data_IF_594280719064
#
_entry.id   IF_594280719064
#
_cell.length_a   1.000
_cell.length_b   1.000
_cell.length_c   1.000
_cell.angle_alpha   90.00
_cell.angle_beta   90.00
_cell.angle_gamma   90.00
#
_symmetry.space_group_name_H-M   'P 1'
#
loop_
_entity.id
_entity.type
_entity.pdbx_description
1 polymer ?
#
# COMPACT_ATOMS: atom_id res chain seq x y z
N UNK A 1 19.21 -0.25 67.86
CA UNK A 1 20.65 0.22 67.41
C UNK A 1 20.22 0.68 66.01
N UNK A 2 20.10 2.00 66.00
CA UNK A 2 20.04 3.42 67.00
C UNK A 2 21.39 3.85 67.09
N UNK A 3 21.92 4.48 66.35
CA UNK A 3 22.96 5.38 66.13
C UNK A 3 22.69 7.01 66.40
N UNK A 4 22.62 8.06 67.25
CA UNK A 4 22.02 9.30 67.41
C UNK A 4 23.33 10.40 67.83
N UNK A 5 23.02 11.50 67.48
CA UNK A 5 23.66 12.77 67.83
C UNK A 5 25.11 12.99 67.58
N UNK A 6 25.29 13.98 66.95
CA UNK A 6 24.62 15.83 67.65
C UNK A 6 25.24 16.15 66.32
N UNK A 7 24.25 17.59 66.66
CA UNK A 7 23.97 19.13 66.30
C UNK A 7 24.82 20.00 67.02
N UNK A 8 25.10 21.30 67.19
CA UNK A 8 25.62 22.33 68.21
C UNK A 8 24.79 23.03 67.50
N UNK A 9 23.62 24.42 68.46
CA UNK A 9 23.13 25.53 68.14
C UNK A 9 23.87 26.81 69.54
N UNK A 10 24.00 27.57 69.19
CA UNK A 10 23.35 28.60 67.35
C UNK A 10 25.15 29.46 67.55
N UNK A 11 25.06 30.52 66.88
CA UNK A 11 23.67 31.63 66.73
C UNK A 11 24.90 32.91 65.51
N UNK A 12 24.13 33.93 65.05
CA UNK A 12 22.70 34.58 65.31
C UNK A 12 22.89 35.51 64.35
N UNK A 13 21.63 36.23 63.85
CA UNK A 13 21.24 37.56 62.84
C UNK A 13 21.05 37.14 61.53
N UNK A 14 19.38 37.72 61.95
CA UNK A 14 18.31 37.63 60.92
C UNK A 14 18.45 39.17 60.30
N UNK A 15 18.30 39.42 59.06
CA UNK A 15 17.25 40.16 59.31
C UNK A 15 15.63 39.66 57.81
N UNK A 16 14.56 39.28 58.57
CA UNK A 16 13.84 38.68 57.82
C UNK A 16 13.27 39.25 56.60
N UNK A 17 12.89 39.13 55.22
CA UNK A 17 12.85 39.74 54.68
C UNK A 17 11.66 38.69 54.79
N UNK A 18 10.24 39.25 54.83
CA UNK A 18 9.12 38.87 54.56
C UNK A 18 8.76 39.03 53.02
N UNK A 19 9.03 38.15 52.11
CA UNK A 19 8.21 38.31 50.90
C UNK A 19 7.14 37.46 51.28
N UNK A 20 6.02 38.00 51.28
CA UNK A 20 4.55 37.48 50.96
C UNK A 20 4.23 37.42 49.64
N UNK A 21 4.56 36.14 49.14
CA UNK A 21 3.99 36.28 47.96
C UNK A 21 2.37 35.74 48.15
N UNK A 22 1.92 36.80 47.86
CA UNK A 22 0.30 36.25 47.71
C UNK A 22 0.45 35.51 46.57
N UNK A 23 -0.38 34.12 46.41
CA UNK A 23 -0.49 33.25 45.82
C UNK A 23 -1.55 33.48 44.88
N UNK A 24 -1.92 34.83 43.65
CA UNK A 24 -2.82 35.19 43.05
C UNK A 24 -2.91 34.31 42.04
N UNK A 25 -4.20 33.48 42.47
CA UNK A 25 -4.65 32.43 41.83
C UNK A 25 -5.19 33.13 40.11
N UNK A 26 -3.85 33.12 39.06
CA UNK A 26 -4.73 33.04 38.38
C UNK A 26 -5.64 32.36 37.30
N UNK A 27 -6.86 32.35 37.31
CA UNK A 27 -7.65 31.13 36.69
C UNK A 27 -6.82 30.83 34.95
N UNK A 28 -6.97 29.94 34.87
CA UNK A 28 -6.31 29.25 33.83
C UNK A 28 -7.68 29.68 32.76
N UNK A 29 -7.18 29.98 31.62
CA UNK A 29 -7.89 30.73 30.99
C UNK A 29 -8.48 29.71 30.23
N UNK A 30 -9.50 30.00 30.38
CA UNK A 30 -10.86 28.38 29.67
C UNK A 30 -10.36 27.80 28.50
N UNK A 31 -9.52 26.85 28.64
CA UNK A 31 -9.20 25.66 27.38
C UNK A 31 -9.80 26.24 26.03
N UNK A 32 -9.32 26.98 25.18
CA UNK A 32 -9.50 27.66 24.70
C UNK A 32 -10.85 26.39 23.51
N UNK A 33 -11.88 26.63 23.35
CA UNK A 33 -12.64 25.00 22.93
C UNK A 33 -11.44 24.17 21.47
N UNK A 34 -11.95 22.75 21.91
CA UNK A 34 -11.47 21.78 21.23
C UNK A 34 -12.46 21.55 20.19
N UNK A 35 -12.91 22.50 19.40
CA UNK A 35 -13.00 22.73 18.28
C UNK A 35 -12.20 21.60 17.85
N UNK A 36 -12.58 20.54 16.93
CA UNK A 36 -12.75 19.18 16.41
C UNK A 36 -11.65 19.49 15.58
N UNK A 37 -10.35 19.67 16.02
CA UNK A 37 -8.64 19.93 15.43
C UNK A 37 -8.41 18.32 14.71
N UNK A 38 -9.15 18.05 13.92
CA UNK A 38 -9.20 17.20 13.10
C UNK A 38 -9.10 16.11 13.90
N UNK A 39 -9.47 14.97 13.95
CA UNK A 39 -8.87 13.45 14.13
C UNK A 39 -8.76 12.85 12.91
N UNK A 40 -7.77 13.12 11.99
CA UNK A 40 -7.11 12.85 10.98
C UNK A 40 -7.19 11.42 10.93
N UNK A 41 -8.19 10.69 11.10
CA UNK A 41 -8.05 9.18 10.91
C UNK A 41 -7.18 8.61 9.93
N UNK A 42 -6.35 8.10 10.00
CA UNK A 42 -4.82 7.56 9.03
C UNK A 42 -6.14 6.52 7.89
N UNK A 43 -6.24 7.38 6.74
CA UNK A 43 -7.02 6.38 5.66
C UNK A 43 -6.44 5.96 5.29
N UNK A 44 -6.14 4.21 6.41
CA UNK A 44 -5.56 2.83 5.94
C UNK A 44 -6.26 2.03 6.32
N UNK A 45 -6.62 0.83 5.69
CA UNK A 45 -7.11 -0.46 5.87
C UNK A 45 -6.25 -1.68 6.84
N UNK A 46 -7.03 -2.40 7.55
CA UNK A 46 -6.16 -3.91 7.87
C UNK A 46 -7.51 -4.65 7.54
N UNK A 47 -7.08 -5.70 6.62
CA UNK A 47 -7.95 -6.77 6.22
C UNK A 47 -7.13 -8.15 6.69
N UNK A 48 -8.05 -9.42 6.19
CA UNK A 48 -7.79 -10.27 6.28
C UNK A 48 -8.51 -11.46 4.81
N UNK A 49 -7.58 -12.01 4.26
CA UNK A 49 -8.11 -12.76 3.07
C UNK A 49 -7.76 -13.91 2.79
N UNK A 50 -8.58 -14.91 3.93
CA UNK A 50 -8.45 -16.24 4.24
C UNK A 50 -7.63 -15.49 5.42
N UNK A 51 -6.24 -16.47 5.73
CA UNK A 51 -5.59 -16.67 7.22
C UNK A 51 -4.06 -15.69 6.85
N UNK A 52 -4.22 -14.46 5.46
CA UNK A 52 -3.38 -13.98 5.37
C UNK A 52 -4.12 -11.95 5.47
N UNK A 53 -2.95 -11.42 6.24
CA UNK A 53 -3.42 -10.09 7.34
C UNK A 53 -2.49 -9.13 6.13
N UNK A 54 -3.47 -8.08 5.51
CA UNK A 54 -3.43 -7.07 4.79
C UNK A 54 -3.33 -5.84 5.37
N UNK A 55 -2.62 -4.81 4.38
CA UNK A 55 -2.61 -3.38 4.24
C UNK A 55 -2.75 -2.89 3.40
N UNK A 56 -3.53 -1.52 3.45
CA UNK A 56 -3.66 -0.39 2.48
C UNK A 56 -3.98 0.52 2.54
N UNK A 57 -3.15 1.59 2.36
CA UNK A 57 -3.37 3.23 1.80
C UNK A 57 -4.22 3.36 1.69
N UNK A 58 -5.19 4.20 1.85
CA UNK A 58 -6.28 4.84 0.43
C UNK A 58 -6.40 6.03 0.63
N UNK A 59 -5.22 6.60 1.09
CA UNK A 59 -5.15 8.62 0.96
C UNK A 59 -5.27 9.00 -0.28
N UNK A 60 -4.53 7.95 -1.01
CA UNK A 60 -4.24 8.29 -2.56
C UNK A 60 -4.41 6.97 -3.84
N UNK A 61 -5.03 6.66 -4.32
CA UNK A 61 -5.24 5.96 -5.13
C UNK A 61 -3.76 5.62 -6.26
N UNK A 62 -3.21 5.02 -6.50
CA UNK A 62 -2.20 4.90 -7.42
C UNK A 62 -2.71 4.44 -8.69
N UNK A 63 -4.29 4.11 -9.64
CA UNK A 63 -4.87 4.34 -10.20
C UNK A 63 -6.18 4.20 -10.52
N UNK A 64 -6.86 5.01 -11.27
CA UNK A 64 -8.26 5.64 -11.39
C UNK A 64 -8.97 4.77 -12.78
N UNK A 65 -9.74 4.10 -12.88
CA UNK A 65 -10.67 3.38 -14.29
C UNK A 65 -11.72 4.14 -14.31
N UNK A 66 -12.14 3.99 -15.37
CA UNK A 66 -13.68 4.57 -15.71
C UNK A 66 -14.26 3.81 -16.46
N UNK A 67 -15.42 3.90 -15.87
CA UNK A 67 -16.75 3.16 -16.33
C UNK A 67 -18.12 3.90 -16.47
N UNK A 68 -18.07 4.00 -17.76
CA UNK A 68 -19.70 4.52 -17.91
C UNK A 68 -21.20 3.45 -17.68
N UNK A 69 -20.76 2.66 -17.31
CA UNK A 69 -22.11 1.52 -16.92
C UNK A 69 -22.62 1.31 -15.45
N UNK A 70 -24.02 1.44 -15.62
CA UNK A 70 -24.28 1.23 -14.02
C UNK A 70 -24.39 -0.46 -14.07
N UNK A 71 -24.25 -0.96 -14.64
CA UNK A 71 -23.93 -2.95 -14.81
C UNK A 71 -22.91 -3.05 -13.30
N UNK A 72 -21.93 -1.58 -13.21
CA UNK A 72 -20.86 -2.11 -11.64
C UNK A 72 -21.63 -1.78 -10.76
N UNK A 73 -22.31 -3.09 -10.32
CA UNK A 73 -23.33 -2.72 -8.76
C UNK A 73 -21.84 -3.05 -7.91
N UNK A 74 -21.12 -2.58 -7.84
CA UNK A 74 -19.95 -2.52 -6.30
C UNK A 74 -20.71 -1.97 -5.53
N UNK A 75 -20.56 -3.01 -4.22
CA UNK A 75 -20.37 -2.37 -2.94
C UNK A 75 -20.17 -0.88 -2.82
N UNK A 76 -20.68 -0.43 -1.72
CA UNK A 76 -19.59 1.05 -1.10
C UNK A 76 -18.84 0.65 -0.69
N UNK A 77 -18.10 -0.57 -0.41
CA UNK A 77 -17.28 -1.22 0.51
C UNK A 77 -16.25 -1.17 -0.32
N UNK A 78 -15.10 -1.32 0.00
CA UNK A 78 -13.78 -1.67 -0.82
C UNK A 78 -13.41 -3.38 -1.36
N UNK A 79 -12.90 -3.55 -2.69
CA UNK A 79 -13.38 -5.14 -2.80
C UNK A 79 -12.25 -5.11 -3.60
N UNK A 80 -11.35 -6.67 -3.26
CA UNK A 80 -10.08 -6.94 -3.47
C UNK A 80 -10.03 -7.23 -5.47
N UNK A 81 -9.30 -7.08 -5.68
CA UNK A 81 -9.07 -7.67 -7.34
C UNK A 81 -7.87 -8.20 -7.86
N UNK A 82 -7.45 -8.93 -8.55
CA UNK A 82 -6.31 -9.20 -9.16
C UNK A 82 -6.36 -8.95 -10.47
N UNK A 83 -5.73 -8.05 -11.02
CA UNK A 83 -5.36 -7.18 -12.59
C UNK A 83 -4.37 -8.03 -12.91
N UNK A 84 -4.84 -8.90 -13.96
CA UNK A 84 -3.89 -9.32 -15.31
C UNK A 84 -3.62 -9.02 -16.58
N UNK A 85 -2.15 -8.93 -16.83
CA UNK A 85 -1.54 -8.13 -17.71
C UNK A 85 -1.24 -9.39 -18.65
N UNK A 86 -1.76 -8.86 -19.55
CA UNK A 86 -1.87 -10.35 -20.69
C UNK A 86 -0.82 -9.64 -22.08
N UNK A 87 -0.06 -10.30 -22.57
CA UNK A 87 0.98 -9.80 -23.67
C UNK A 87 0.54 -9.96 -24.89
N UNK A 88 0.14 -9.43 -25.95
CA UNK A 88 -0.57 -9.33 -27.38
C UNK A 88 0.00 -10.16 -28.27
N UNK A 89 -0.78 -10.54 -28.82
CA UNK A 89 -0.70 -11.34 -29.70
C UNK A 89 -0.46 -13.11 -29.63
N UNK A 90 -0.86 -13.97 -29.03
CA UNK A 90 -1.00 -15.23 -29.12
C UNK A 90 -1.17 -15.27 -30.60
N UNK A 91 0.04 -16.59 -31.11
CA UNK A 91 0.06 -16.67 -32.73
C UNK A 91 -0.99 -17.07 -33.33
N UNK A 92 -1.83 -17.44 -32.60
CA UNK A 92 -3.60 -18.23 -32.58
C UNK A 92 -4.31 -16.88 -32.83
N UNK A 93 -4.26 -15.95 -32.62
CA UNK A 93 -5.25 -14.98 -32.83
C UNK A 93 -6.28 -14.97 -31.84
N UNK A 94 -6.13 -16.10 -30.92
CA UNK A 94 -7.36 -15.59 -29.21
C UNK A 94 -6.41 -16.04 -28.40
N UNK A 95 -7.22 -15.47 -27.43
CA UNK A 95 -6.89 -15.79 -25.80
C UNK A 95 -7.71 -16.67 -24.95
N UNK A 96 -6.98 -18.11 -25.02
CA UNK A 96 -7.94 -19.30 -24.07
C UNK A 96 -6.97 -20.00 -22.71
N UNK A 97 -7.59 -20.71 -21.98
CA UNK A 97 -7.29 -21.05 -20.87
C UNK A 97 -5.67 -21.32 -20.33
N UNK A 98 -5.42 -22.13 -21.59
CA UNK A 98 -3.50 -22.15 -21.88
C UNK A 98 -2.68 -21.49 -21.59
N UNK A 99 -3.13 -20.13 -21.92
CA UNK A 99 -2.56 -18.56 -22.00
C UNK A 99 -2.47 -18.15 -20.83
N UNK A 100 -3.92 -18.41 -20.03
CA UNK A 100 -4.27 -17.69 -18.42
C UNK A 100 -3.91 -18.66 -17.71
N UNK A 101 -4.05 -19.96 -17.44
CA UNK A 101 -2.92 -20.42 -16.74
C UNK A 101 -1.79 -20.46 -17.04
N UNK A 102 -0.84 -20.34 -16.97
CA UNK A 102 0.69 -20.50 -17.15
C UNK A 102 0.58 -19.06 -16.17
N UNK A 103 0.19 -17.86 -17.12
CA UNK A 103 -0.06 -16.53 -16.23
C UNK A 103 -0.24 -16.52 -14.78
N UNK A 104 -1.51 -16.83 -14.93
CA UNK A 104 -2.05 -17.30 -13.19
C UNK A 104 -1.15 -18.02 -12.20
N UNK A 105 -0.65 -19.11 -13.21
CA UNK A 105 0.63 -19.53 -12.00
C UNK A 105 1.99 -19.01 -12.02
N UNK A 106 2.50 -18.16 -12.80
CA UNK A 106 3.21 -17.39 -12.58
C UNK A 106 3.57 -16.47 -11.60
N UNK A 107 2.27 -15.61 -11.27
CA UNK A 107 2.19 -14.56 -10.69
C UNK A 107 2.05 -15.42 -8.97
N UNK A 108 1.47 -16.13 -9.04
CA UNK A 108 1.48 -17.19 -7.64
C UNK A 108 2.10 -17.65 -7.27
N UNK A 109 3.47 -18.15 -8.19
CA UNK A 109 4.73 -18.36 -7.57
C UNK A 109 5.99 -17.34 -7.33
N UNK A 110 5.53 -16.62 -8.18
CA UNK A 110 6.70 -15.28 -7.95
C UNK A 110 6.27 -14.16 -7.41
N UNK A 111 5.00 -14.28 -6.80
CA UNK A 111 4.37 -12.99 -6.11
C UNK A 111 4.33 -13.55 -4.31
N UNK A 112 4.55 -12.91 -3.21
CA UNK A 112 4.32 -13.77 -1.81
C UNK A 112 2.94 -12.91 -1.48
N UNK A 113 2.42 -11.72 -2.33
CA UNK A 113 1.02 -11.16 -1.56
C UNK A 113 -0.36 -11.38 -2.27
N UNK A 114 0.27 -11.63 -3.56
CA UNK A 114 -1.38 -12.13 -4.32
C UNK A 114 -1.46 -13.39 -4.07
N UNK A 115 -2.95 -13.68 -4.00
CA UNK A 115 -2.99 -15.39 -3.19
C UNK A 115 -4.14 -15.47 -4.29
N UNK A 116 -4.60 -17.18 -4.20
CA UNK A 116 -5.97 -17.68 -5.17
C UNK A 116 -7.05 -17.05 -4.44
N UNK A 117 -7.51 -16.20 -3.33
CA UNK A 117 -8.04 -16.08 -3.17
C UNK A 117 -8.98 -14.30 -3.57
N UNK A 118 -7.68 -13.69 -4.29
CA UNK A 118 -8.02 -12.57 -4.85
C UNK A 118 -8.75 -12.64 -6.45
N UNK A 119 -8.63 -13.89 -6.74
CA UNK A 119 -9.31 -14.40 -8.39
C UNK A 119 -10.52 -13.99 -8.62
N UNK A 120 -11.15 -13.75 -7.31
CA UNK A 120 -13.21 -13.64 -6.87
C UNK A 120 -13.13 -12.65 -8.01
N UNK A 121 -12.76 -11.42 -8.34
CA UNK A 121 -12.84 -10.98 -9.07
C UNK A 121 -11.23 -10.42 -9.87
N UNK A 122 -11.75 -10.47 -11.15
CA UNK A 122 -10.42 -10.18 -12.29
C UNK A 122 -10.56 -9.17 -13.12
N UNK A 123 -9.73 -8.02 -13.36
CA UNK A 123 -9.41 -7.39 -14.54
C UNK A 123 -8.52 -7.90 -15.58
N UNK A 124 -8.74 -8.46 -16.75
CA UNK A 124 -8.16 -8.69 -17.61
C UNK A 124 -8.32 -7.70 -18.57
N UNK A 125 -6.58 -7.25 -19.00
CA UNK A 125 -6.26 -6.14 -19.72
C UNK A 125 -4.80 -6.65 -20.83
N UNK A 126 -4.76 -6.10 -21.83
CA UNK A 126 -3.28 -6.56 -22.86
C UNK A 126 -2.46 -5.45 -22.61
N UNK A 127 -1.26 -5.66 -22.62
CA UNK A 127 0.08 -5.15 -22.16
C UNK A 127 0.31 -5.14 -24.16
N UNK A 128 0.36 -3.59 -24.68
CA UNK A 128 1.35 -3.97 -25.51
C UNK A 128 2.03 -3.03 -25.86
N UNK A 129 3.62 -3.78 -26.57
CA UNK A 129 4.75 -3.10 -27.03
C UNK A 129 4.41 -2.32 -27.78
N UNK A 130 5.51 -1.10 -27.74
CA UNK A 130 5.30 0.06 -28.71
C UNK A 130 5.14 -0.22 -30.11
N UNK A 131 6.03 -1.51 -30.87
CA UNK A 131 5.46 -1.94 -32.11
C UNK A 131 4.14 -2.15 -32.23
N UNK A 132 3.60 -2.99 -30.89
CA UNK A 132 1.92 -3.48 -31.22
C UNK A 132 1.27 -2.56 -30.73
N UNK A 133 1.76 -1.22 -30.09
CA UNK A 133 0.54 -0.04 -30.06
C UNK A 133 -0.03 0.08 -31.96
N UNK A 134 1.17 0.68 -32.39
CA UNK A 134 1.45 1.48 -34.26
C UNK A 134 0.62 0.31 -35.29
N UNK A 135 0.49 -1.20 -34.64
CA UNK A 135 -0.98 -2.23 -35.46
C UNK A 135 -1.89 -2.08 -34.74
N UNK A 136 -2.34 -1.42 -33.65
CA UNK A 136 -3.87 -1.93 -32.79
C UNK A 136 -4.87 -1.01 -33.19
N UNK A 137 -5.04 0.12 -33.83
CA UNK A 137 -5.67 0.71 -34.47
C UNK A 137 -7.34 0.24 -34.67
N UNK A 138 -7.13 -0.75 -35.16
CA UNK A 138 -8.83 -1.79 -35.09
C UNK A 138 -8.43 -3.07 -34.66
N UNK A 139 -7.77 -3.88 -34.29
CA UNK A 139 -7.88 -5.01 -33.87
C UNK A 139 -8.04 -5.47 -32.12
N UNK A 140 -9.23 -5.82 -32.11
CA UNK A 140 -9.77 -6.61 -31.01
C UNK A 140 -9.14 -8.17 -30.85
N UNK A 141 -8.88 -8.62 -29.54
CA UNK A 141 -8.61 -9.55 -29.33
C UNK A 141 -9.83 -10.71 -28.95
N UNK A 142 -10.43 -11.54 -29.38
CA UNK A 142 -11.24 -12.60 -28.90
C UNK A 142 -10.46 -13.66 -27.57
N UNK A 143 -11.28 -13.46 -26.37
CA UNK A 143 -11.58 -14.58 -25.42
C UNK A 143 -12.36 -15.34 -25.69
N UNK A 144 -11.65 -16.61 -25.98
CA UNK A 144 -12.05 -18.32 -25.45
C UNK A 144 -12.48 -18.22 -24.59
N UNK A 145 -14.45 -18.95 -24.35
CA UNK A 145 -15.20 -19.22 -23.59
C UNK A 145 -14.45 -20.43 -21.98
N UNK A 146 -13.19 -21.19 -22.50
CA UNK A 146 -12.26 -22.17 -21.73
C UNK A 146 -11.30 -20.88 -20.92
N UNK A 147 -11.46 -19.49 -21.08
CA UNK A 147 -11.00 -18.93 -20.15
C UNK A 147 -12.42 -18.74 -18.66
N UNK A 148 -13.21 -18.55 -19.34
CA UNK A 148 -14.34 -18.28 -18.36
C UNK A 148 -14.42 -18.95 -17.60
N UNK A 149 -14.28 -20.46 -18.18
CA UNK A 149 -14.48 -22.13 -17.46
C UNK A 149 -13.43 -22.30 -16.01
N UNK A 150 -12.33 -21.71 -16.73
CA UNK A 150 -10.93 -22.13 -15.86
C UNK A 150 -11.31 -20.82 -14.66
N UNK A 151 -11.28 -19.95 -14.92
CA UNK A 151 -11.57 -18.79 -13.87
C UNK A 151 -12.96 -18.89 -13.00
N UNK A 152 -13.59 -19.08 -13.65
CA UNK A 152 -14.86 -19.48 -12.76
C UNK A 152 -14.37 -20.66 -11.58
N UNK A 153 -14.14 -22.31 -12.48
CA UNK A 153 -14.39 -23.51 -11.65
C UNK A 153 -13.06 -23.74 -10.99
N UNK A 154 -11.87 -23.07 -11.05
CA UNK A 154 -10.92 -23.05 -10.50
C UNK A 154 -9.92 -22.45 -9.73
N UNK A 155 -10.79 -21.07 -10.12
CA UNK A 155 -10.17 -19.40 -9.38
C UNK A 155 -11.14 -19.39 -8.57
N UNK A 156 -12.72 -19.48 -8.43
CA UNK A 156 -13.92 -19.25 -7.81
C UNK A 156 -14.04 -17.90 -8.60
N UNK A 157 -13.61 -17.23 -9.91
CA UNK A 157 -14.48 -15.69 -10.13
C UNK A 157 -15.86 -15.60 -10.47
N UNK A 158 -16.11 -14.62 -9.79
CA UNK A 158 -17.07 -14.12 -9.99
C UNK A 158 -17.44 -12.71 -10.40
N UNK A 159 -16.46 -12.32 -11.06
CA UNK A 159 -16.50 -11.12 -11.70
C UNK A 159 -15.72 -11.19 -12.50
N UNK A 160 -15.79 -10.73 -14.06
CA UNK A 160 -14.33 -10.02 -14.87
C UNK A 160 -14.80 -9.22 -15.52
N UNK A 161 -13.59 -8.29 -15.46
CA UNK A 161 -13.92 -6.89 -16.13
C UNK A 161 -12.80 -7.09 -17.13
N UNK A 162 -12.71 -6.43 -18.38
CA UNK A 162 -12.06 -6.35 -19.19
C UNK A 162 -12.68 -4.53 -20.16
N UNK A 163 -11.61 -4.47 -20.55
CA UNK A 163 -11.35 -3.48 -22.08
C UNK A 163 -11.86 -3.60 -23.22
N UNK A 164 -11.98 -2.58 -23.89
CA UNK A 164 -12.11 -2.62 -25.34
C UNK A 164 -11.00 -3.20 -25.99
N UNK A 165 -10.04 -3.71 -25.83
CA UNK A 165 -8.95 -4.27 -26.34
C UNK A 165 -9.22 -5.96 -26.39
N UNK A 166 -10.01 -6.10 -25.32
CA UNK A 166 -11.00 -8.06 -25.38
C UNK A 166 -12.36 -7.89 -26.06
N UNK A 167 -12.79 -8.93 -26.64
CA UNK A 167 -14.25 -9.36 -26.36
C UNK A 167 -14.05 -10.72 -26.63
N UNK A 168 -15.86 -11.44 -26.07
CA UNK A 168 -15.71 -12.75 -25.61
C UNK A 168 -16.74 -12.82 -27.01
N UNK A 169 -15.85 -14.24 -27.40
CA UNK A 169 -16.74 -14.82 -28.85
C UNK A 169 -17.55 -15.33 -28.30
N UNK A 170 -18.82 -15.01 -27.93
CA UNK A 170 -19.85 -16.64 -27.16
C UNK A 170 -20.81 -16.99 -28.50
N UNK A 171 -20.61 -17.78 -28.98
CA UNK A 171 -21.68 -18.92 -30.15
C UNK A 171 -22.80 -19.40 -29.46
N UNK A 172 -23.72 -18.29 -29.67
CA UNK A 172 -25.04 -18.65 -29.26
C UNK A 172 -25.94 -17.41 -29.77
N UNK A 173 -27.09 -18.20 -29.73
CA UNK A 173 -28.28 -17.12 -30.94
C UNK A 173 -28.29 -16.00 -30.03
N UNK A 174 -28.95 -15.67 -28.69
CA UNK A 174 -28.85 -14.26 -28.22
C UNK A 174 -27.06 -13.66 -27.81
N UNK A 175 -26.86 -12.78 -28.59
CA UNK A 175 -25.30 -12.29 -28.83
C UNK A 175 -24.68 -12.10 -26.99
N UNK A 176 -25.20 -12.64 -26.00
CA UNK A 176 -24.48 -12.05 -24.76
C UNK A 176 -24.30 -13.10 -23.83
N UNK A 177 -23.20 -12.74 -23.59
CA UNK A 177 -22.10 -14.07 -22.69
C UNK A 177 -22.44 -13.81 -21.06
N UNK A 178 -24.62 -14.11 -20.93
CA UNK A 178 -24.72 -13.81 -19.78
C UNK A 178 -24.91 -15.88 -19.09
N UNK A 179 -24.30 -16.17 -18.29
CA UNK A 179 -23.94 -16.98 -17.42
C UNK A 179 -24.68 -16.88 -16.09
N UNK A 180 -25.23 -17.92 -15.51
CA UNK A 180 -26.08 -18.27 -14.01
C UNK A 180 -24.79 -17.53 -13.00
N UNK A 181 -23.44 -17.91 -13.30
CA UNK A 181 -22.37 -17.79 -12.20
C UNK A 181 -21.99 -16.84 -12.11
N UNK A 182 -21.65 -15.89 -13.32
CA UNK A 182 -20.44 -14.51 -13.01
C UNK A 182 -21.21 -13.50 -13.68
N UNK A 183 -20.28 -12.45 -13.16
CA UNK A 183 -20.82 -10.77 -13.79
C UNK A 183 -19.98 -10.46 -14.82
N UNK A 184 -19.95 -9.82 -16.06
CA UNK A 184 -19.67 -9.47 -16.90
C UNK A 184 -19.23 -8.16 -16.91
N UNK A 185 -18.28 -7.31 -16.90
CA UNK A 185 -17.91 -5.67 -16.90
C UNK A 185 -17.13 -5.77 -18.22
N UNK A 186 -17.45 -4.20 -18.87
CA UNK A 186 -17.20 -3.98 -20.57
C UNK A 186 -16.68 -2.83 -19.84
N UNK A 187 -15.54 -2.21 -19.81
CA UNK A 187 -15.23 -0.42 -19.87
C UNK A 187 -14.96 -0.11 -21.27
N UNK A 188 -15.70 0.79 -21.43
CA UNK A 188 -16.05 1.23 -22.99
C UNK A 188 -14.82 2.13 -23.96
N UNK A 189 -13.90 2.49 -22.98
CA UNK A 189 -13.11 3.60 -23.95
C UNK A 189 -11.72 3.84 -22.25
N UNK A 190 -10.39 3.59 -22.83
CA UNK A 190 -9.31 3.82 -22.24
C UNK A 190 -9.53 4.87 -21.01
N UNK A 191 -8.49 4.16 -19.97
CA UNK A 191 -8.12 5.01 -18.96
C UNK A 191 -7.89 6.50 -19.15
N UNK A 192 -8.55 7.68 -18.45
CA UNK A 192 -7.41 9.25 -18.42
C UNK A 192 -6.06 9.36 -18.58
N UNK A 193 -5.27 8.42 -17.95
CA UNK A 193 -4.23 8.41 -17.51
C UNK A 193 -3.62 7.82 -18.63
N UNK A 194 -2.95 8.19 -19.08
CA UNK A 194 -1.60 7.66 -20.33
C UNK A 194 -0.64 6.45 -19.38
N UNK A 195 -0.85 6.43 -18.23
CA UNK A 195 -0.07 5.13 -17.17
C UNK A 195 -0.79 4.02 -17.16
N UNK A 196 0.05 2.83 -18.02
CA UNK A 196 -1.17 1.43 -17.65
C UNK A 196 -1.37 0.77 -16.35
N UNK A 197 -2.48 0.65 -16.52
CA UNK A 197 -2.43 -0.24 -14.79
C UNK A 197 -2.09 -1.36 -14.31
N UNK A 198 -0.50 -1.29 -13.73
CA UNK A 198 0.15 -2.31 -14.01
C UNK A 198 -0.53 -3.87 -13.10
N UNK A 199 0.03 -5.24 -13.43
CA UNK A 199 0.01 -6.14 -13.20
C UNK A 199 -0.25 -6.20 -11.62
N UNK A 200 -1.06 -6.54 -10.85
CA UNK A 200 -1.44 -7.03 -9.19
C UNK A 200 -2.38 -7.53 -8.41
N UNK A 201 -2.35 -7.11 -7.42
CA UNK A 201 -3.59 -7.59 -6.08
C UNK A 201 -3.95 -5.87 -6.09
N UNK A 202 -5.11 -5.27 -6.43
CA UNK A 202 -5.29 -4.23 -5.62
C UNK A 202 -6.59 -4.10 -5.25
N UNK A 203 -6.68 -3.41 -4.08
CA UNK A 203 -7.75 -2.96 -3.22
C UNK A 203 -8.91 -1.33 -3.58
N UNK A 204 -10.01 -1.99 -4.44
CA UNK A 204 -10.10 -1.37 -5.27
C UNK A 204 -11.63 -0.54 -4.98
N UNK A 205 -12.28 1.03 -5.01
CA UNK A 205 -13.22 1.72 -3.91
C UNK A 205 -14.07 2.42 -5.56
N UNK A 206 -15.09 2.37 -5.24
CA UNK A 206 -16.18 3.35 -5.95
C UNK A 206 -16.08 4.54 -5.75
N UNK A 207 -16.12 5.54 -5.66
CA UNK A 207 -16.43 7.11 -4.79
C UNK A 207 -18.31 7.27 -5.14
N UNK A 208 -18.48 7.82 -4.23
CA UNK A 208 -20.11 7.64 -3.87
C UNK A 208 -21.07 8.70 -5.33
N UNK A 209 -21.80 8.32 -6.14
CA UNK A 209 -22.31 8.62 -6.94
C UNK A 209 -21.44 8.74 -8.53
N UNK A 210 -20.36 8.47 -8.23
CA UNK A 210 -18.57 8.58 -9.58
C UNK A 210 -19.12 7.14 -10.63
N UNK A 211 -18.43 7.77 -11.82
CA UNK A 211 -18.25 6.50 -12.35
C UNK A 211 -16.76 6.27 -12.58
N UNK A 212 -16.30 6.56 -11.95
CA UNK A 212 -14.50 6.58 -11.35
C UNK A 212 -14.54 5.36 -10.60
N UNK A 213 -13.38 4.20 -10.78
CA UNK A 213 -13.15 3.07 -9.45
C UNK A 213 -11.49 3.78 -9.70
N UNK A 214 -11.60 3.59 -8.20
CA UNK A 214 -9.92 3.81 -7.47
C UNK A 214 -9.56 2.47 -6.90
N UNK A 215 -8.12 2.57 -7.59
CA UNK A 215 -7.56 1.54 -7.06
C UNK A 215 -6.34 1.51 -6.40
N UNK A 216 -6.08 1.20 -5.10
CA UNK A 216 -5.23 1.45 -4.12
C UNK A 216 -4.37 -0.03 -3.86
N UNK A 217 -2.88 0.11 -3.84
CA UNK A 217 -1.96 -0.73 -3.80
C UNK A 217 -2.08 -1.11 -2.31
N UNK A 218 -1.52 -2.53 -2.45
CA UNK A 218 -2.14 -3.35 -1.48
C UNK A 218 -0.31 -4.29 -1.27
N UNK A 219 -0.40 -4.04 0.85
CA UNK A 219 0.05 -4.70 0.98
C UNK A 219 0.31 -6.16 1.42
N UNK A 220 1.02 -7.68 2.18
CA UNK A 220 0.99 -8.25 3.07
C UNK A 220 1.74 -7.80 4.24
N UNK A 221 1.30 -8.11 5.64
CA UNK A 221 1.75 -7.68 6.84
C UNK A 221 2.36 -8.61 7.00
N UNK A 222 3.75 -8.91 7.06
CA UNK A 222 4.54 -9.57 7.61
C UNK A 222 5.15 -9.09 9.34
N UNK A 223 4.98 -10.09 9.84
CA UNK A 223 5.85 -10.12 11.96
C UNK A 223 7.29 -9.91 11.51
N UNK A 224 8.09 -8.98 12.15
CA UNK A 224 9.27 -8.59 12.52
C UNK A 224 9.89 -9.65 13.27
N UNK A 225 9.81 -11.11 13.14
CA UNK A 225 10.18 -12.53 14.00
C UNK A 225 11.37 -11.89 14.33
N UNK A 226 12.78 -11.44 13.90
CA UNK A 226 14.12 -10.71 14.52
C UNK A 226 13.86 -9.68 15.11
N UNK A 227 12.71 -9.19 15.30
CA UNK A 227 12.85 -7.47 16.20
C UNK A 227 13.75 -6.49 15.31
N UNK A 228 14.32 -6.59 14.22
CA UNK A 228 15.28 -6.18 13.10
C UNK A 228 15.04 -4.45 13.19
N UNK A 229 13.29 -4.22 13.25
CA UNK A 229 13.06 -3.17 12.86
C UNK A 229 12.99 -1.82 13.60
N UNK A 230 12.83 -0.35 13.69
CA UNK A 230 12.62 0.55 14.49
C UNK A 230 10.45 0.52 14.36
N UNK A 231 10.53 0.64 12.67
CA UNK A 231 9.52 0.48 12.26
C UNK A 231 9.31 0.07 10.47
N UNK A 232 7.94 -0.62 10.45
CA UNK A 232 7.87 -0.66 9.40
C UNK A 232 7.21 0.59 8.84
N UNK A 233 7.33 0.88 7.27
CA UNK A 233 6.61 2.33 6.88
C UNK A 233 6.06 1.71 5.32
N UNK A 234 5.00 2.87 4.97
CA UNK A 234 4.94 3.18 3.79
C UNK A 234 4.69 4.07 3.38
N UNK A 235 4.89 4.05 1.50
CA UNK A 235 4.74 5.37 0.91
C UNK A 235 3.39 5.56 0.99
N UNK A 236 2.75 6.96 0.84
CA UNK A 236 1.82 7.79 0.83
C UNK A 236 0.72 8.19 -0.95
N UNK A 237 2.09 7.91 -1.83
CA UNK A 237 1.51 7.68 -3.04
C UNK A 237 1.18 9.24 -3.13
N UNK A 238 1.59 10.36 -2.86
CA UNK A 238 1.28 12.25 -2.76
C UNK A 238 1.95 12.79 -3.51
N UNK A 239 2.57 11.65 -4.41
CA UNK A 239 3.61 12.84 -5.58
C UNK A 239 4.97 13.45 -5.07
N UNK A 240 5.05 13.38 -3.99
CA UNK A 240 6.87 13.63 -3.02
C UNK A 240 7.54 12.76 -2.95
N UNK A 241 6.91 11.62 -2.39
CA UNK A 241 7.99 10.19 -2.11
C UNK A 241 7.82 10.52 -0.76
N UNK A 242 6.41 10.96 -0.18
CA UNK A 242 6.83 10.92 1.47
C UNK A 242 6.19 9.75 1.98
N UNK A 243 6.76 9.08 2.92
CA UNK A 243 6.26 7.97 3.80
C UNK A 243 5.79 8.12 5.02
N UNK A 244 5.03 7.29 5.81
CA UNK A 244 4.35 7.39 6.56
C UNK A 244 5.17 6.16 7.58
N UNK A 245 4.85 5.74 8.78
CA UNK A 245 5.52 5.08 9.95
C UNK A 245 4.40 3.91 9.87
N UNK A 246 4.20 2.59 9.75
CA UNK A 246 3.33 1.42 10.55
C UNK A 246 3.41 1.39 11.65
N UNK A 247 2.68 2.23 12.45
CA UNK A 247 2.98 1.52 14.10
C UNK A 247 2.13 0.69 14.20
N UNK A 248 2.10 -0.48 14.22
CA UNK A 248 1.72 -1.65 13.98
C UNK A 248 2.32 -3.05 14.82
N UNK A 249 1.73 -3.67 15.84
CA UNK A 249 2.42 -4.41 16.33
C UNK A 249 1.46 -6.13 16.06
N UNK A 250 2.04 -7.65 16.18
CA UNK A 250 1.06 -8.48 16.06
C UNK A 250 0.54 -8.71 17.52
N UNK A 251 0.22 -9.88 17.69
CA UNK A 251 -0.12 -10.63 19.17
C UNK A 251 0.64 -10.85 20.34
N UNK A 252 1.86 -10.46 19.68
CA UNK A 252 3.37 -11.14 20.48
C UNK A 252 4.01 -8.90 20.32
N UNK A 253 3.63 -8.21 19.95
CA UNK A 253 4.31 -7.30 20.59
C UNK A 253 5.37 -7.26 19.35
N UNK A 254 5.54 -7.84 18.04
CA UNK A 254 6.50 -7.77 17.32
C UNK A 254 6.26 -7.05 15.98
N UNK A 255 6.86 -5.68 15.34
CA UNK A 255 5.92 -4.59 14.56
C UNK A 255 6.23 -5.47 13.45
N UNK A 256 5.06 -5.03 12.85
CA UNK A 256 4.57 -5.26 11.64
C UNK A 256 5.52 -4.67 10.23
N UNK A 257 5.56 -5.66 9.13
CA UNK A 257 6.02 -4.71 7.78
C UNK A 257 5.21 -4.68 6.70
N UNK A 258 5.00 -3.78 6.43
CA UNK A 258 3.93 -3.77 4.89
C UNK A 258 5.13 -3.90 3.79
N UNK A 259 4.86 -4.96 3.25
CA UNK A 259 5.30 -5.59 1.99
C UNK A 259 4.64 -5.62 0.83
N UNK A 260 4.44 -4.93 -0.41
CA UNK A 260 3.87 -4.80 -1.17
C UNK A 260 3.97 -6.06 -2.24
N UNK A 261 3.54 -6.17 -2.83
CA UNK A 261 3.43 -7.38 -4.19
C UNK A 261 4.56 -6.69 -5.19
N UNK A 262 5.37 -7.99 -5.70
CA UNK A 262 6.41 -7.73 -6.57
C UNK A 262 5.80 -7.43 -7.94
N UNK A 263 4.22 -7.89 -7.99
CA UNK A 263 4.00 -7.24 -9.38
C UNK A 263 3.43 -6.45 -10.27
N UNK A 264 3.77 -5.16 -9.45
CA UNK A 264 4.00 -4.05 -9.60
C UNK A 264 5.22 -3.22 -9.91
N UNK A 265 6.14 -4.31 -9.89
CA UNK A 265 7.37 -3.74 -10.81
C UNK A 265 7.66 -4.85 -12.00
N UNK A 266 6.56 -6.12 -12.31
CA UNK A 266 6.68 -7.05 -13.53
C UNK A 266 7.00 -5.74 -14.91
N UNK A 267 6.22 -5.13 -15.15
CA UNK A 267 6.70 -4.20 -16.57
C UNK A 267 7.60 -2.80 -16.10
N UNK A 268 8.46 -3.16 -15.25
CA UNK A 268 9.49 -1.61 -15.12
C UNK A 268 11.13 -2.40 -15.51
N UNK A 269 11.25 -1.68 -15.73
CA UNK A 269 12.95 -1.37 -16.91
C UNK A 269 13.74 -1.20 -16.01
N UNK A 270 13.26 -0.84 -14.43
CA UNK A 270 14.70 -0.41 -13.78
C UNK A 270 15.07 -1.10 -12.93
N UNK A 271 16.82 -0.82 -12.57
CA UNK A 271 17.81 -1.80 -12.03
C UNK A 271 17.29 -2.15 -11.14
N UNK A 272 16.76 -2.00 -10.20
CA UNK A 272 16.04 -2.48 -8.53
C UNK A 272 14.65 -2.61 -8.60
N UNK A 273 13.98 -2.62 -9.84
CA UNK A 273 12.78 -2.78 -9.74
C UNK A 273 12.28 -4.29 -8.88
N UNK A 274 11.36 -4.15 -8.22
CA UNK A 274 10.82 -5.50 -7.08
C UNK A 274 11.86 -5.34 -6.08
N UNK A 275 12.64 -4.61 -5.81
CA UNK A 275 13.73 -5.18 -4.73
C UNK A 275 13.51 -4.35 -3.70
N UNK A 276 12.72 -5.25 -2.70
CA UNK A 276 12.00 -4.95 -1.03
C UNK A 276 13.23 -4.40 -0.35
N UNK A 277 13.48 -3.61 -0.03
CA UNK A 277 14.20 -3.24 0.90
C UNK A 277 14.12 -2.33 2.63
N UNK A 278 15.23 -2.49 3.20
CA UNK A 278 15.12 -1.49 4.87
C UNK A 278 16.41 -0.89 5.31
N UNK A 279 15.51 0.76 5.08
CA UNK A 279 16.68 1.39 5.16
C UNK A 279 17.45 1.83 6.57
N UNK A 280 19.14 1.71 7.20
CA UNK A 280 19.60 1.93 8.59
C UNK A 280 18.80 2.97 8.87
N UNK A 281 18.56 3.30 10.26
CA UNK A 281 17.75 4.48 10.66
C UNK A 281 19.03 5.27 11.26
N UNK A 282 19.87 5.63 10.07
CA UNK A 282 20.58 6.75 10.31
C UNK A 282 20.22 8.31 8.53
N UNK A 283 19.68 7.18 7.91
CA UNK A 283 18.99 7.98 6.45
C UNK A 283 17.73 8.45 7.25
N UNK A 284 17.93 9.74 6.02
CA UNK A 284 16.84 10.66 6.13
C UNK A 284 15.80 9.99 5.01
N UNK A 285 14.15 10.16 5.27
CA UNK A 285 13.59 10.12 3.81
C UNK A 285 12.02 11.14 4.23
N UNK A 286 11.70 11.47 3.97
CA UNK A 286 10.47 12.32 3.76
C UNK A 286 9.32 11.97 4.47
N UNK A 287 8.74 12.56 5.25
CA UNK A 287 7.66 12.16 6.40
C UNK A 287 7.92 10.99 7.77
N UNK A 288 9.73 10.74 7.73
CA UNK A 288 9.46 10.04 8.67
C UNK A 288 10.75 10.10 9.64
N UNK A 289 10.74 9.97 10.97
CA UNK A 289 11.93 10.54 11.73
C UNK A 289 12.65 9.42 12.15
N UNK A 290 14.38 10.16 12.30
CA UNK A 290 15.36 9.36 12.14
C UNK A 290 16.08 9.63 13.33
N UNK A 291 16.13 8.07 14.15
CA UNK A 291 16.58 8.25 15.72
C UNK A 291 18.23 7.71 15.60
N UNK A 292 19.18 7.26 14.71
CA UNK A 292 20.12 7.25 14.71
C UNK A 292 20.14 6.15 16.25
N UNK A 293 19.53 5.69 16.74
CA UNK A 293 19.51 5.00 17.92
C UNK A 293 19.58 5.52 19.20
N UNK A 294 18.86 6.87 19.11
CA UNK A 294 18.81 7.68 19.75
C UNK A 294 17.29 8.32 19.54
N UNK A 295 16.55 7.94 21.29
CA UNK A 295 15.04 8.50 21.83
C UNK A 295 15.61 10.00 21.52
N UNK A 296 16.29 10.69 22.18
CA UNK A 296 16.59 11.96 22.58
C UNK A 296 16.85 12.63 20.97
N UNK A 297 17.84 12.40 20.04
CA UNK A 297 18.12 12.61 19.11
C UNK A 297 17.04 12.25 17.90
N UNK A 298 16.31 11.71 18.33
CA UNK A 298 14.81 11.75 17.07
C UNK A 298 13.85 12.71 17.83
N UNK A 299 13.76 12.92 19.05
CA UNK A 299 12.75 14.21 19.43
C UNK A 299 13.28 15.40 18.83
N UNK A 300 14.33 15.89 19.04
CA UNK A 300 14.80 16.92 18.41
C UNK A 300 14.84 17.14 17.47
N UNK A 301 15.04 16.22 16.89
CA UNK A 301 15.47 16.34 15.15
C UNK A 301 13.78 16.75 14.36
N UNK A 302 12.94 15.92 15.05
CA UNK A 302 11.86 15.89 14.08
C UNK A 302 11.49 14.93 13.30
N UNK A 303 10.24 15.10 12.07
CA UNK A 303 10.18 14.65 11.13
C UNK A 303 11.64 14.91 9.86
N UNK A 304 11.65 14.04 9.53
CA UNK A 304 12.77 14.73 8.07
C UNK A 304 11.50 15.17 6.67
N UNK A 305 11.73 16.27 6.31
CA UNK A 305 11.35 17.60 5.18
C UNK A 305 11.66 16.68 3.65
N UNK A 306 12.64 15.89 3.80
CA UNK A 306 13.60 15.39 3.01
C UNK A 306 14.08 14.22 2.89
N UNK A 307 14.70 13.11 1.50
CA UNK A 307 15.16 12.15 1.73
C UNK A 307 16.40 11.83 1.70
N UNK A 308 17.16 11.30 1.85
CA UNK A 308 18.99 11.24 1.81
C UNK A 308 19.09 10.98 0.25
N UNK A 309 20.01 11.60 -0.14
CA UNK A 309 20.12 11.17 -2.03
C UNK A 309 20.69 9.48 -2.02
N UNK A 310 21.28 9.30 -0.95
CA UNK A 310 22.12 7.80 -1.73
C UNK A 310 20.16 6.73 -1.54
N UNK A 311 19.61 7.25 -0.79
CA UNK A 311 18.03 6.66 -0.92
C UNK A 311 17.19 7.27 -2.34
N UNK A 312 17.73 8.40 -2.11
CA UNK A 312 16.56 8.75 -3.38
C UNK A 312 16.93 7.87 -4.47
N UNK A 313 18.15 7.69 -5.22
CA UNK A 313 19.10 6.75 -6.14
C UNK A 313 18.33 5.35 -5.98
N UNK A 314 18.07 4.69 -4.92
CA UNK A 314 17.45 3.41 -4.44
C UNK A 314 15.98 3.77 -5.44
N UNK A 315 15.08 4.40 -4.69
CA UNK A 315 14.13 4.74 -4.97
C UNK A 315 14.07 4.99 -7.14
N UNK A 316 14.97 5.78 -7.51
CA UNK A 316 14.78 6.07 -8.84
C UNK A 316 15.25 4.86 -9.41
N UNK A 317 15.57 3.94 -9.26
CA UNK A 317 16.23 2.67 -9.50
C UNK A 317 15.21 1.22 -8.96
N UNK A 318 13.92 1.91 -8.42
CA UNK A 318 12.99 1.06 -8.30
C UNK A 318 12.59 0.13 -7.31
N UNK A 319 13.91 0.53 -6.14
CA UNK A 319 13.59 -0.37 -4.97
C UNK A 319 12.53 0.50 -3.63
N UNK A 320 11.74 -0.30 -3.33
CA UNK A 320 10.89 -0.65 -2.60
C UNK A 320 11.21 -0.53 -1.16
N UNK A 321 11.14 0.94 -0.50
CA UNK A 321 11.01 0.53 1.15
C UNK A 321 10.62 0.00 2.12
N UNK A 322 10.27 -0.97 2.86
CA UNK A 322 9.40 -1.45 3.65
C UNK A 322 9.41 -1.11 5.09
N UNK A 323 10.70 -0.82 5.50
CA UNK A 323 11.12 -0.23 6.86
C UNK A 323 12.40 0.54 7.58
N UNK A 324 12.25 1.29 8.48
CA UNK A 324 14.08 1.55 9.32
C UNK A 324 14.01 0.90 10.12
N UNK A 325 15.44 -0.04 9.85
CA UNK A 325 16.01 -1.03 10.68
C UNK A 325 16.67 -0.24 12.36
N UNK A 326 16.88 -1.46 13.10
CA UNK A 326 17.36 -0.79 14.79
C UNK A 326 19.03 -0.66 14.17
N UNK A 327 19.78 -0.10 15.02
CA UNK A 327 21.40 0.45 15.32
C UNK A 327 21.59 0.41 16.60
N UNK A 328 23.03 -0.19 16.84
CA UNK A 328 23.77 0.10 17.97
C UNK A 328 23.45 2.12 18.18
N UNK A 329 22.89 2.30 19.26
CA UNK A 329 23.07 4.20 20.01
C UNK A 329 24.44 4.81 18.85
N UNK A 330 24.36 5.87 17.57
CA UNK A 330 25.09 6.41 16.83
C UNK A 330 26.21 5.65 16.59
N UNK A 331 25.80 4.56 15.79
CA UNK A 331 26.24 3.31 15.39
C UNK A 331 27.91 3.14 15.80
N UNK A 332 28.20 3.25 17.16
CA UNK A 332 29.05 2.61 17.81
C UNK A 332 28.99 1.08 18.17
N UNK A 333 29.55 0.66 17.09
CA UNK A 333 30.19 -0.61 17.73
C UNK A 333 31.57 -1.38 18.22
N UNK A 334 31.68 -1.70 18.84
CA UNK A 334 33.23 -2.25 19.75
C UNK A 334 33.83 -3.31 18.62
N UNK A 335 34.54 -2.71 17.96
CA UNK A 335 35.85 -3.69 17.44
C UNK A 335 36.52 -4.69 18.69
#
# INVERSE_FOLDING_TARGET
MAYYLLTPLLASGSPFIHVQKEATFIPAAPVADITQSTLVQDKVLYYHIGDIEYFTPYQNPSHTLFAYTNALQWSPSFEPIAVLSIPFGPSEGVITDQHIRPLVQSYLEQDDVLASKWFKTVYLRLTMDDDAKASFEEQRVPLDTSVLTYMNEELGMSKLIFDQGLYLNCHGLDSTCSSPGFSLVYLPSALKTNEQIIAGPYLAHRRDGDKEIDLFPVSRLYSDTYHTFVMGVYPLNDGKGTYKPLDRVDDRGRRLIAVPSKLYALESNKSLAGVRTAIKDIYDIRGLRTTAGSRAYGAWKGIADETAPSIEILQEGGAVIVGKTKLAQWVMWKT
#
